data_IF_246181444329
#
_entry.id   IF_246181444329
#
_cell.length_a   1.000
_cell.length_b   1.000
_cell.length_c   1.000
_cell.angle_alpha   90.00
_cell.angle_beta   90.00
_cell.angle_gamma   90.00
#
_symmetry.space_group_name_H-M   'P 1'
#
loop_
_entity.id
_entity.type
_entity.pdbx_description
1 polymer ?
#
# COMPACT_ATOMS: atom_id res chain seq x y z
N UNK A 1 -0.71 26.44 -12.70
CA UNK A 1 -0.91 24.98 -13.86
C UNK A 1 0.08 24.83 -14.58
N UNK A 2 1.25 24.08 -13.56
CA UNK A 2 2.37 23.85 -14.57
C UNK A 2 2.32 22.58 -15.18
N UNK A 3 2.62 22.42 -16.44
CA UNK A 3 2.54 20.97 -17.24
C UNK A 3 3.49 20.02 -16.47
N UNK A 4 2.73 18.45 -16.05
CA UNK A 4 3.89 17.70 -16.01
C UNK A 4 4.31 17.78 -16.69
N UNK A 5 5.70 17.50 -17.00
CA UNK A 5 6.70 16.77 -18.02
C UNK A 5 6.13 14.96 -18.11
N UNK A 6 5.85 14.38 -19.49
CA UNK A 6 5.57 13.46 -19.33
C UNK A 6 6.63 12.33 -18.93
N UNK A 7 6.30 11.46 -18.58
CA UNK A 7 8.16 10.89 -17.95
C UNK A 7 7.73 9.26 -18.90
N UNK A 8 8.62 9.45 -19.81
CA UNK A 8 9.62 8.69 -20.50
C UNK A 8 9.30 7.10 -19.93
N UNK A 9 8.41 6.47 -19.80
CA UNK A 9 8.97 4.93 -19.09
C UNK A 9 9.28 4.27 -19.84
N UNK A 10 10.94 3.95 -20.00
CA UNK A 10 11.37 3.11 -20.43
C UNK A 10 10.84 1.68 -20.10
N UNK A 11 10.84 0.39 -20.85
CA UNK A 11 10.11 -0.37 -21.27
C UNK A 11 10.25 -1.41 -20.12
N UNK A 12 9.38 -2.10 -19.24
CA UNK A 12 9.24 -3.09 -18.23
C UNK A 12 10.95 -4.49 -18.84
N UNK A 13 11.07 -4.77 -18.05
CA UNK A 13 12.10 -5.73 -17.75
C UNK A 13 11.39 -7.05 -17.41
N UNK A 14 10.80 -7.77 -18.21
CA UNK A 14 10.44 -8.44 -17.60
C UNK A 14 10.82 -9.96 -17.10
N UNK A 15 12.34 -9.97 -17.65
CA UNK A 15 13.11 -11.24 -17.97
C UNK A 15 13.69 -11.24 -16.07
N UNK A 16 13.83 -9.90 -16.11
CA UNK A 16 14.80 -9.57 -14.90
C UNK A 16 13.89 -9.77 -13.55
N UNK A 17 12.43 -8.87 -13.74
CA UNK A 17 11.27 -9.14 -12.68
C UNK A 17 11.19 -10.43 -12.66
N UNK A 18 10.90 -11.54 -12.90
CA UNK A 18 10.90 -12.93 -13.03
C UNK A 18 11.83 -13.37 -12.30
N UNK A 19 13.46 -13.26 -12.81
CA UNK A 19 14.52 -13.40 -12.45
C UNK A 19 14.68 -13.00 -10.95
N UNK A 20 14.12 -11.70 -10.24
CA UNK A 20 13.97 -11.47 -8.82
C UNK A 20 13.29 -12.11 -8.34
N UNK A 21 11.89 -13.03 -8.91
CA UNK A 21 10.87 -13.00 -8.21
C UNK A 21 10.44 -14.37 -7.93
N UNK A 22 11.65 -15.27 -7.16
CA UNK A 22 11.72 -16.54 -6.73
C UNK A 22 10.49 -17.60 -7.32
N UNK A 23 9.53 -17.45 -7.04
CA UNK A 23 8.46 -18.37 -6.89
C UNK A 23 7.88 -18.07 -8.47
N UNK A 24 8.70 -17.08 -9.07
CA UNK A 24 8.22 -17.81 -10.65
C UNK A 24 8.99 -18.43 -11.27
N UNK A 25 10.13 -19.31 -10.63
CA UNK A 25 10.88 -20.40 -11.33
C UNK A 25 9.94 -21.59 -10.90
N UNK A 26 8.60 -21.31 -10.11
CA UNK A 26 8.38 -22.98 -9.16
C UNK A 26 6.89 -23.01 -9.69
N UNK A 27 6.01 -21.69 -9.59
CA UNK A 27 4.59 -21.91 -10.25
C UNK A 27 4.17 -20.55 -11.35
N UNK A 28 3.41 -21.50 -11.83
CA UNK A 28 2.38 -20.37 -12.97
C UNK A 28 1.64 -19.61 -11.74
N UNK A 29 1.86 -19.01 -11.38
CA UNK A 29 1.14 -18.11 -10.37
C UNK A 29 -0.04 -16.84 -11.05
N UNK A 30 -0.96 -17.49 -11.23
CA UNK A 30 -2.09 -17.08 -11.97
C UNK A 30 -2.88 -16.50 -10.60
N UNK A 31 -3.05 -15.94 -9.22
CA UNK A 31 -3.65 -15.35 -8.04
C UNK A 31 -3.12 -14.13 -7.78
N UNK A 32 -2.74 -13.33 -8.71
CA UNK A 32 -1.46 -11.73 -8.19
C UNK A 32 -2.17 -10.57 -7.53
N UNK A 33 -3.88 -11.04 -7.60
CA UNK A 33 -5.10 -10.35 -7.36
C UNK A 33 -5.53 -10.12 -6.31
N UNK A 34 -5.33 -11.85 -5.48
CA UNK A 34 -5.37 -12.07 -4.31
C UNK A 34 -4.23 -11.94 -3.45
N UNK A 35 -3.11 -12.09 -3.64
CA UNK A 35 -1.60 -12.15 -3.67
C UNK A 35 -0.17 -12.03 -4.35
N UNK A 36 0.27 -11.35 -4.77
CA UNK A 36 1.23 -11.77 -5.06
C UNK A 36 2.87 -12.17 -4.68
N UNK A 37 3.61 -12.92 -5.35
CA UNK A 37 5.02 -13.55 -5.17
C UNK A 37 5.91 -12.13 -4.85
N UNK A 38 6.44 -12.64 -3.38
CA UNK A 38 7.48 -11.64 -3.08
C UNK A 38 8.61 -11.13 -4.22
N UNK A 39 9.39 -10.16 -4.73
CA UNK A 39 11.11 -10.56 -5.44
C UNK A 39 12.14 -10.29 -3.68
N UNK A 40 12.97 -10.60 -4.37
CA UNK A 40 13.98 -10.82 -3.41
C UNK A 40 14.62 -9.78 -2.67
N UNK A 41 14.51 -8.43 -3.52
CA UNK A 41 14.91 -6.95 -2.60
C UNK A 41 13.88 -6.98 -1.77
N UNK A 42 12.43 -7.20 -1.59
CA UNK A 42 11.54 -6.86 -0.63
C UNK A 42 11.83 -8.15 0.78
N UNK A 43 11.89 -9.45 0.12
CA UNK A 43 12.17 -10.13 1.17
C UNK A 43 13.75 -10.04 1.65
N UNK A 44 14.86 -9.61 1.51
CA UNK A 44 15.84 -9.18 2.08
C UNK A 44 15.71 -8.24 3.27
N UNK A 45 15.16 -7.21 2.42
CA UNK A 45 14.84 -5.94 3.32
C UNK A 45 13.67 -6.20 4.64
N UNK A 46 12.51 -7.02 4.46
CA UNK A 46 11.99 -7.66 5.47
C UNK A 46 12.58 -8.35 6.44
N UNK A 47 13.44 -9.45 5.92
CA UNK A 47 13.89 -10.21 6.46
C UNK A 47 15.20 -9.79 7.42
N UNK A 48 16.03 -8.87 6.65
CA UNK A 48 17.46 -8.05 7.35
C UNK A 48 16.75 -7.68 8.29
N UNK A 49 15.63 -6.82 8.45
CA UNK A 49 15.09 -5.81 9.57
C UNK A 49 14.90 -6.38 10.43
N UNK A 50 14.06 -7.75 10.43
CA UNK A 50 13.80 -8.50 11.10
C UNK A 50 14.91 -9.29 12.37
N UNK A 51 15.85 -9.66 11.58
CA UNK A 51 17.29 -10.15 12.18
C UNK A 51 18.40 -8.99 12.81
N UNK A 52 18.09 -7.88 11.94
CA UNK A 52 18.76 -6.35 13.11
C UNK A 52 17.93 -6.76 14.42
N UNK A 53 16.97 -6.62 14.40
CA UNK A 53 15.95 -5.81 15.49
C UNK A 53 15.99 -7.54 16.12
N UNK A 54 16.10 -8.08 15.95
CA UNK A 54 16.73 -9.58 17.03
C UNK A 54 17.79 -9.49 17.81
N UNK A 55 19.29 -9.12 17.11
CA UNK A 55 20.42 -8.53 17.38
C UNK A 55 20.13 -7.31 18.26
N UNK A 56 19.68 -6.50 17.97
CA UNK A 56 20.13 -5.08 18.91
C UNK A 56 18.53 -4.70 19.54
N UNK A 57 17.59 -4.98 19.54
CA UNK A 57 16.06 -4.94 19.92
C UNK A 57 15.58 -3.41 18.65
N UNK A 58 13.99 -3.56 18.89
CA UNK A 58 13.31 -2.66 17.95
C UNK A 58 13.19 -1.33 18.05
N UNK A 59 13.57 -0.47 19.26
CA UNK A 59 13.76 0.77 19.52
C UNK A 59 15.67 0.70 18.50
N UNK A 60 16.55 0.64 19.00
CA UNK A 60 18.04 0.41 18.51
C UNK A 60 18.26 0.30 17.01
N UNK A 61 16.72 -0.99 16.37
CA UNK A 61 16.94 -0.86 15.09
C UNK A 61 16.29 0.33 14.20
N UNK A 62 14.87 0.89 15.23
CA UNK A 62 14.49 1.68 14.23
C UNK A 62 15.30 3.07 14.35
N UNK A 63 15.24 3.24 15.40
CA UNK A 63 16.76 4.87 15.43
C UNK A 63 17.71 4.65 14.54
N UNK A 64 18.64 3.50 14.36
CA UNK A 64 19.29 3.18 13.59
C UNK A 64 19.13 3.27 11.77
N UNK A 65 18.05 2.74 11.82
CA UNK A 65 17.51 2.36 10.60
C UNK A 65 16.26 3.45 10.23
N UNK A 66 16.16 4.41 10.51
CA UNK A 66 15.16 5.74 10.63
C UNK A 66 15.12 6.31 9.35
N UNK A 67 16.26 6.95 8.52
CA UNK A 67 16.75 7.42 7.57
C UNK A 67 15.57 6.41 6.52
N UNK A 68 15.96 5.10 6.59
CA UNK A 68 15.32 3.85 5.65
C UNK A 68 13.34 3.78 5.58
N UNK A 69 13.37 3.74 6.85
CA UNK A 69 11.85 3.72 7.51
C UNK A 69 11.45 5.22 6.90
N UNK A 70 11.58 6.21 6.80
CA UNK A 70 11.15 7.74 6.30
C UNK A 70 11.77 7.61 5.13
N UNK A 71 12.32 6.74 4.70
CA UNK A 71 12.03 6.72 2.54
C UNK A 71 10.95 6.48 2.12
N UNK A 72 9.85 5.38 2.99
CA UNK A 72 8.65 5.24 2.21
C UNK A 72 7.44 6.15 2.09
N UNK A 73 8.06 7.50 2.75
CA UNK A 73 6.67 8.34 2.34
C UNK A 73 7.21 9.16 1.32
N UNK A 74 8.11 9.11 1.12
CA UNK A 74 8.64 10.39 -0.33
C UNK A 74 8.60 9.22 -1.46
N UNK A 75 8.93 7.89 -1.48
CA UNK A 75 8.83 7.12 -2.62
C UNK A 75 7.19 6.19 -2.72
N UNK A 76 6.18 6.42 -1.34
CA UNK A 76 4.91 6.60 -1.85
C UNK A 76 3.96 7.40 -2.76
N UNK A 77 4.85 8.74 -2.28
CA UNK A 77 4.35 10.19 -2.45
C UNK A 77 4.83 10.35 -4.41
N UNK A 78 6.41 9.59 -4.47
CA UNK A 78 6.88 9.92 -5.57
C UNK A 78 5.88 8.89 -6.75
N UNK A 79 5.56 7.55 -6.21
CA UNK A 79 4.65 6.42 -7.00
C UNK A 79 2.84 7.11 -7.23
N UNK A 80 2.72 7.71 -6.12
CA UNK A 80 1.24 8.32 -6.37
C UNK A 80 0.68 9.55 -6.74
N UNK A 81 2.37 10.21 -7.11
CA UNK A 81 1.89 11.70 -7.24
C UNK A 81 1.48 12.89 -6.32
N UNK A 82 1.91 12.50 -5.30
CA UNK A 82 1.58 14.10 -4.33
C UNK A 82 2.43 13.63 -3.05
N UNK A 83 2.52 14.68 -1.89
CA UNK A 83 3.28 15.14 -1.34
C UNK A 83 3.58 13.86 0.03
N UNK A 84 4.54 14.27 0.65
CA UNK A 84 5.07 12.63 1.50
C UNK A 84 4.18 13.33 2.91
N UNK A 85 3.36 14.26 3.24
CA UNK A 85 2.55 14.73 3.92
C UNK A 85 1.38 14.77 3.94
N UNK A 86 1.03 13.95 2.45
CA UNK A 86 -0.15 13.00 2.26
C UNK A 86 -0.67 11.87 2.22
N UNK A 87 0.44 11.23 2.88
CA UNK A 87 0.85 9.69 2.82
C UNK A 87 0.93 9.47 4.55
N UNK A 88 -0.28 7.96 4.71
CA UNK A 88 -0.08 7.60 5.78
C UNK A 88 0.04 6.52 5.71
N UNK A 89 0.74 5.40 5.98
CA UNK A 89 0.84 4.25 6.23
C UNK A 89 -0.11 3.15 7.42
N UNK A 90 -0.58 2.38 7.05
CA UNK A 90 -1.58 1.79 7.72
C UNK A 90 -1.43 0.04 7.06
N UNK A 91 -1.94 -0.78 8.16
CA UNK A 91 -1.29 -2.07 8.32
C UNK A 91 -1.74 -3.13 6.66
N UNK A 92 -2.98 -2.75 6.15
CA UNK A 92 -4.02 -3.15 4.83
C UNK A 92 -4.84 -2.27 4.20
N UNK A 93 -5.24 -1.95 3.28
CA UNK A 93 -6.61 -1.05 2.46
C UNK A 93 -7.79 -1.40 3.16
N UNK A 94 -7.96 -2.47 3.66
CA UNK A 94 -9.33 -2.54 4.33
C UNK A 94 -9.52 -1.45 5.46
N UNK A 95 -8.31 -1.51 6.37
CA UNK A 95 -8.21 -0.61 7.57
C UNK A 95 -7.99 0.67 6.85
N UNK A 96 -7.12 0.81 6.28
CA UNK A 96 -6.87 2.59 5.67
C UNK A 96 -8.47 2.84 5.12
N UNK A 97 -9.32 2.40 4.29
CA UNK A 97 -10.57 2.04 4.06
C UNK A 97 -11.07 3.16 5.38
N UNK A 98 -11.40 2.03 6.06
CA UNK A 98 -12.45 2.09 7.39
C UNK A 98 -11.70 3.28 8.17
N UNK A 99 -10.45 3.72 8.13
CA UNK A 99 -10.16 4.85 9.29
C UNK A 99 -10.52 6.17 8.37
N UNK A 100 -9.89 6.08 6.75
CA UNK A 100 -10.81 7.71 6.20
C UNK A 100 -12.20 7.64 5.76
N UNK A 101 -12.66 6.49 5.36
CA UNK A 101 -14.27 6.96 5.47
C UNK A 101 -15.34 6.74 6.58
N UNK A 102 -15.10 6.27 7.65
CA UNK A 102 -15.89 6.66 9.27
C UNK A 102 -15.25 7.98 9.53
N UNK A 103 -13.97 8.76 9.33
CA UNK A 103 -13.91 10.15 9.77
C UNK A 103 -14.75 10.85 9.02
N UNK A 104 -15.53 10.48 7.59
CA UNK A 104 -16.03 11.67 6.95
C UNK A 104 -17.56 11.91 7.94
N UNK A 105 -18.01 13.21 7.99
CA UNK A 105 -18.69 13.79 9.13
C UNK A 105 -20.68 13.60 8.00
N UNK A 106 -20.85 12.45 8.16
CA UNK A 106 -22.23 12.31 7.44
C UNK A 106 -22.99 13.02 8.22
N UNK A 107 -24.01 13.21 7.60
CA UNK A 107 -25.16 13.97 7.81
C UNK A 107 -26.94 12.96 7.16
N UNK A 108 -27.80 12.95 7.89
CA UNK A 108 -28.89 11.99 7.32
C UNK A 108 -29.31 12.73 5.78
N UNK A 109 -29.65 11.85 5.17
CA UNK A 109 -29.80 12.48 3.80
C UNK A 109 -28.58 12.89 2.28
N UNK A 110 -27.54 12.92 3.29
CA UNK A 110 -26.49 12.71 2.25
C UNK A 110 -26.45 11.13 1.81
N UNK A 111 -25.29 11.40 0.18
CA UNK A 111 -25.68 10.24 -0.37
C UNK A 111 -24.40 9.66 -0.68
N UNK A 112 -24.26 8.17 -0.70
CA UNK A 112 -22.61 7.60 -1.08
C UNK A 112 -23.18 7.17 -2.47
N UNK A 113 -22.40 7.52 -3.34
CA UNK A 113 -21.87 7.43 -4.98
C UNK A 113 -21.21 5.90 -4.82
N UNK A 114 -21.72 4.91 -5.67
CA UNK A 114 -20.05 4.32 -5.52
C UNK A 114 -20.72 3.21 -7.12
N UNK A 115 -20.13 2.31 -7.40
CA UNK A 115 -20.06 1.50 -8.78
C UNK A 115 -20.58 -0.13 -8.29
N UNK A 116 -21.15 -0.58 -9.12
CA UNK A 116 -21.76 -2.51 -9.13
C UNK A 116 -20.19 -3.01 -8.63
N UNK A 117 -19.01 -3.01 -9.25
CA UNK A 117 -17.82 -3.13 -9.09
C UNK A 117 -17.19 -3.31 -7.33
N UNK A 118 -17.72 -2.70 -6.66
CA UNK A 118 -17.47 -2.26 -5.42
C UNK A 118 -16.56 -3.51 -4.56
N UNK A 119 -15.61 -3.18 -3.71
CA UNK A 119 -14.86 -3.97 -2.98
C UNK A 119 -15.44 -4.19 -2.11
N UNK A 120 -15.97 -5.69 -1.47
CA UNK A 120 -16.92 -5.88 -0.38
C UNK A 120 -16.94 -5.44 1.11
N UNK A 121 -15.74 -4.70 1.04
CA UNK A 121 -15.07 -3.80 2.47
C UNK A 121 -15.69 -2.94 2.08
N UNK A 122 -15.42 -2.04 1.39
CA UNK A 122 -16.15 -0.70 1.08
C UNK A 122 -17.69 -0.64 1.12
N UNK A 123 -18.47 -1.51 0.55
CA UNK A 123 -19.61 -2.16 0.64
C UNK A 123 -20.34 -1.77 1.92
N UNK A 124 -19.40 -3.02 2.65
CA UNK A 124 -19.82 -3.20 4.25
C UNK A 124 -19.68 -1.56 5.25
N UNK A 125 -18.86 -0.90 4.81
CA UNK A 125 -18.61 0.54 5.51
C UNK A 125 -20.22 1.63 5.11
N UNK A 126 -20.34 1.30 3.89
CA UNK A 126 -21.36 1.87 3.49
C UNK A 126 -23.07 1.38 4.01
N UNK A 127 -22.75 0.51 4.14
CA UNK A 127 -24.25 -0.04 4.68
C UNK A 127 -24.49 -0.36 6.48
N UNK A 128 -23.26 0.31 6.52
CA UNK A 128 -23.10 0.48 8.20
C UNK A 128 -23.18 2.43 8.48
N UNK A 129 -22.66 2.66 7.52
CA UNK A 129 -23.06 4.20 7.99
C UNK A 129 -24.50 4.62 7.80
N UNK A 130 -25.31 4.50 6.65
CA UNK A 130 -26.46 4.34 5.97
C UNK A 130 -27.68 3.55 6.74
N UNK A 131 -26.75 2.87 7.85
CA UNK A 131 -27.97 2.33 8.80
C UNK A 131 -28.17 3.13 9.70
N UNK A 132 -26.76 4.08 10.57
CA UNK A 132 -26.72 4.70 11.72
C UNK A 132 -26.87 5.71 11.48
N UNK A 133 -26.45 6.43 10.33
CA UNK A 133 -27.17 7.70 9.99
C UNK A 133 -27.93 8.10 9.30
N UNK A 134 -29.36 7.58 8.58
CA UNK A 134 -29.96 7.76 7.48
C UNK A 134 -29.49 8.23 6.49
#
# INVERSE_FOLDING_TARGET
>A
MTERAAVATAPLDVTRARAETPGCAEVAHFNNAGAALMPRPVIAATIGHLELEARIGGYEAADQEAAAIERVYAAAADLLGCGPDEIAVVENATRAWDMAFYSLPFAPGDRILTAQAEYASNVIAFLQIARRRG
#
